data_IF_094586602220
#
_entry.id   IF_094586602220
#
_cell.length_a   1.000
_cell.length_b   1.000
_cell.length_c   1.000
_cell.angle_alpha   90.00
_cell.angle_beta   90.00
_cell.angle_gamma   90.00
#
_symmetry.space_group_name_H-M   'P 1'
#
loop_
_entity.id
_entity.type
_entity.pdbx_description
1 polymer ?
#
# COMPACT_ATOMS: atom_id res chain seq x y z
N UNK A 1 -8.83 22.75 28.22
CA UNK A 1 -8.34 21.61 27.28
C UNK A 1 -7.32 20.22 28.27
N UNK A 2 -7.61 19.34 28.05
CA UNK A 2 -6.96 18.24 28.77
C UNK A 2 -5.68 18.28 28.07
N UNK A 3 -4.62 18.02 28.88
CA UNK A 3 -3.40 17.83 28.55
C UNK A 3 -3.11 16.10 28.13
N UNK A 4 -3.44 15.70 26.32
CA UNK A 4 -3.20 14.58 26.44
C UNK A 4 -1.91 14.22 26.38
N UNK A 5 -1.46 13.52 27.08
CA UNK A 5 -0.34 13.02 27.62
C UNK A 5 0.48 11.41 27.25
N UNK A 6 1.01 11.08 26.27
CA UNK A 6 1.39 10.46 25.44
C UNK A 6 3.13 9.80 25.50
N UNK A 7 3.85 10.53 26.28
CA UNK A 7 5.19 10.42 26.14
C UNK A 7 5.53 9.30 26.27
N UNK A 8 6.61 8.97 25.95
CA UNK A 8 7.56 7.42 26.18
C UNK A 8 6.31 6.31 26.02
N UNK A 9 5.56 6.35 25.34
CA UNK A 9 4.39 5.26 24.96
C UNK A 9 5.14 4.22 23.87
N UNK A 10 4.12 3.34 23.70
CA UNK A 10 4.35 2.46 22.54
C UNK A 10 2.45 2.39 22.28
N UNK A 11 2.50 3.02 21.07
CA UNK A 11 1.42 3.99 19.97
C UNK A 11 1.21 2.54 19.01
N UNK A 12 2.17 1.69 18.75
CA UNK A 12 2.32 1.04 17.08
C UNK A 12 0.64 0.51 16.69
N UNK A 13 0.50 0.98 15.96
CA UNK A 13 -0.93 1.13 15.28
C UNK A 13 -2.05 1.32 15.68
N UNK A 14 -1.62 2.27 16.05
CA UNK A 14 -2.82 3.27 17.27
C UNK A 14 -3.55 3.80 16.17
N UNK A 15 -4.77 4.04 15.96
CA UNK A 15 -6.08 5.00 14.90
C UNK A 15 -6.13 6.18 16.18
N UNK A 16 -5.85 7.17 15.38
CA UNK A 16 -5.95 8.84 16.09
C UNK A 16 -6.37 9.32 14.83
N UNK A 17 -7.11 8.81 13.67
CA UNK A 17 -8.12 9.33 12.67
C UNK A 17 -8.80 10.46 12.83
N UNK A 18 -8.94 11.78 12.40
CA UNK A 18 -9.89 12.57 12.80
C UNK A 18 -10.14 13.26 14.30
N UNK A 19 -8.97 12.73 14.97
CA UNK A 19 -9.15 13.38 16.25
C UNK A 19 -8.59 14.83 16.61
N UNK A 20 -8.89 15.39 17.52
CA UNK A 20 -8.14 17.06 18.26
C UNK A 20 -7.53 16.47 19.05
N UNK A 21 -5.93 16.65 19.00
CA UNK A 21 -5.06 16.25 19.61
C UNK A 21 -4.17 17.48 19.64
N UNK A 22 -4.60 18.82 19.40
CA UNK A 22 -3.88 20.22 19.94
C UNK A 22 -3.48 19.87 21.28
N UNK A 23 -2.35 20.65 21.19
CA UNK A 23 -1.14 20.17 22.40
C UNK A 23 -1.04 19.13 23.20
N UNK A 24 -1.39 17.87 22.16
CA UNK A 24 -0.97 16.57 23.32
C UNK A 24 0.35 16.46 22.97
N UNK A 25 1.31 15.80 24.03
CA UNK A 25 2.71 15.58 23.93
C UNK A 25 2.22 14.04 23.41
N UNK A 26 3.67 13.81 22.77
CA UNK A 26 4.09 12.43 22.21
C UNK A 26 5.26 12.31 21.90
N UNK A 27 5.97 12.94 22.79
CA UNK A 27 7.46 13.12 23.33
C UNK A 27 8.68 11.62 23.43
N UNK A 28 9.17 11.32 22.56
CA UNK A 28 9.83 9.52 22.96
C UNK A 28 8.48 8.73 22.37
N UNK A 29 7.53 8.52 21.92
CA UNK A 29 6.59 7.36 21.70
C UNK A 29 7.30 7.05 20.59
N UNK A 30 6.85 5.83 20.35
CA UNK A 30 6.73 5.12 19.16
C UNK A 30 5.81 5.07 18.22
N UNK A 31 5.43 5.77 17.23
CA UNK A 31 3.95 5.44 16.40
C UNK A 31 4.17 4.71 15.04
N UNK A 32 5.04 4.11 14.97
CA UNK A 32 4.87 3.19 14.06
C UNK A 32 3.72 2.58 14.08
N UNK A 33 3.24 2.62 12.43
CA UNK A 33 1.89 2.19 11.79
C UNK A 33 0.68 2.99 12.26
N UNK A 34 1.13 4.21 12.89
CA UNK A 34 -0.10 4.96 13.39
C UNK A 34 -0.82 5.82 12.54
N UNK A 35 -2.11 6.07 12.82
CA UNK A 35 -2.99 6.75 11.68
C UNK A 35 -3.50 7.83 11.95
N UNK A 36 -2.74 9.23 11.84
CA UNK A 36 -3.20 10.41 12.35
C UNK A 36 -3.99 11.36 11.13
N UNK A 37 -4.63 10.61 10.00
CA UNK A 37 -4.78 11.07 8.92
C UNK A 37 -6.04 12.09 9.23
N UNK A 38 -6.16 13.05 8.87
CA UNK A 38 -7.22 14.46 9.26
C UNK A 38 -7.14 15.05 10.73
N UNK A 39 -6.09 14.82 11.42
CA UNK A 39 -6.29 14.73 12.69
C UNK A 39 -5.79 16.45 12.98
N UNK A 40 -6.30 17.18 13.88
CA UNK A 40 -5.68 18.10 14.52
C UNK A 40 -4.65 18.37 15.53
N UNK A 41 -3.24 18.25 15.30
CA UNK A 41 -2.15 17.84 15.99
C UNK A 41 -1.13 19.68 15.92
N UNK A 42 -2.30 20.06 16.15
CA UNK A 42 -1.51 22.06 16.43
C UNK A 42 -1.13 22.14 17.89
N UNK A 43 0.17 22.55 17.50
CA UNK A 43 1.45 22.57 18.85
C UNK A 43 1.22 21.43 19.43
N UNK A 44 1.55 20.06 18.86
CA UNK A 44 1.86 18.76 19.73
C UNK A 44 3.16 18.91 20.06
N UNK A 45 3.71 17.94 20.74
CA UNK A 45 4.82 17.59 20.96
C UNK A 45 5.18 16.34 20.66
N UNK A 46 6.10 16.15 19.43
CA UNK A 46 6.10 15.06 18.60
C UNK A 46 7.85 15.24 18.65
N UNK A 47 8.63 15.19 19.37
CA UNK A 47 10.17 15.17 19.53
C UNK A 47 10.31 13.71 19.89
N UNK A 48 11.41 13.58 19.34
CA UNK A 48 11.87 12.17 19.29
C UNK A 48 11.52 10.86 18.76
N UNK A 49 10.14 11.46 18.60
CA UNK A 49 9.21 10.06 17.90
C UNK A 49 9.77 9.54 16.72
N UNK A 50 9.50 8.14 16.79
CA UNK A 50 9.41 7.41 15.77
C UNK A 50 8.22 7.06 14.71
N UNK A 51 8.38 7.07 13.96
CA UNK A 51 7.34 6.74 12.92
C UNK A 51 7.75 5.77 11.23
N UNK A 52 6.97 5.41 10.88
CA UNK A 52 7.17 3.95 9.95
C UNK A 52 6.35 3.04 10.08
N UNK A 53 7.01 2.08 9.06
CA UNK A 53 6.00 0.32 9.51
C UNK A 53 6.23 -0.34 10.68
N UNK A 54 4.85 -0.45 11.57
CA UNK A 54 5.50 -2.09 12.52
C UNK A 54 5.14 -3.02 11.74
N UNK A 55 5.97 -3.70 12.72
CA UNK A 55 6.64 -5.06 12.45
C UNK A 55 4.75 -6.02 12.30
N UNK A 56 3.82 -5.63 12.77
CA UNK A 56 2.51 -6.54 12.34
C UNK A 56 2.01 -5.49 11.47
N UNK A 57 2.17 -4.49 10.83
CA UNK A 57 1.77 -4.38 9.53
C UNK A 57 2.78 -5.32 8.26
N UNK A 58 4.12 -5.20 8.70
CA UNK A 58 5.05 -5.97 7.83
C UNK A 58 4.26 -8.05 7.61
N UNK A 59 3.96 -7.83 8.87
CA UNK A 59 3.44 -9.25 8.85
C UNK A 59 1.84 -9.40 8.46
N UNK A 60 1.19 -9.29 8.34
CA UNK A 60 -0.20 -8.74 7.89
C UNK A 60 -0.02 -8.84 6.96
N UNK A 61 0.90 -7.79 6.18
CA UNK A 61 1.57 -8.05 4.68
C UNK A 61 1.73 -9.55 4.01
N UNK A 62 2.78 -9.82 4.73
CA UNK A 62 3.28 -11.40 4.47
C UNK A 62 2.11 -12.27 4.44
N UNK A 63 1.56 -11.95 5.79
CA UNK A 63 0.22 -13.19 6.13
C UNK A 63 -1.03 -13.27 4.68
N UNK A 64 -1.11 -11.61 4.20
CA UNK A 64 -2.40 -11.77 2.94
C UNK A 64 -1.53 -12.23 1.77
N UNK A 65 -0.31 -12.08 1.59
CA UNK A 65 0.20 -12.24 0.65
C UNK A 65 0.49 -13.91 0.38
N UNK A 66 0.18 -14.78 1.47
CA UNK A 66 0.59 -15.62 1.29
C UNK A 66 -0.70 -16.62 1.72
N UNK A 67 -1.85 -16.38 2.58
CA UNK A 67 -2.85 -16.79 3.06
C UNK A 67 -3.94 -16.70 1.55
N UNK A 68 -4.05 -16.13 1.36
CA UNK A 68 -5.06 -15.87 -0.32
C UNK A 68 -4.77 -16.33 -1.26
N UNK A 69 -3.44 -16.85 -1.72
CA UNK A 69 -2.63 -17.67 -2.54
C UNK A 69 -3.11 -19.01 -2.07
N UNK A 70 -3.06 -19.72 -1.32
CA UNK A 70 -3.10 -21.11 -0.70
C UNK A 70 -4.62 -21.57 -0.39
N UNK A 71 -5.60 -20.65 -0.17
CA UNK A 71 -7.12 -20.78 -0.26
C UNK A 71 -7.43 -20.77 -1.72
N UNK A 72 -7.03 -20.00 -2.67
CA UNK A 72 -7.52 -19.92 -3.79
C UNK A 72 -7.03 -21.40 -4.46
N UNK A 73 -5.28 -21.89 -4.18
CA UNK A 73 -4.80 -23.14 -4.81
C UNK A 73 -5.52 -24.14 -3.91
N UNK A 74 -5.95 -24.53 -3.37
CA UNK A 74 -7.30 -25.46 -3.02
C UNK A 74 -8.35 -25.23 -3.50
N UNK A 75 -9.21 -24.23 -3.76
CA UNK A 75 -9.92 -24.30 -4.78
C UNK A 75 -9.83 -24.97 -6.12
N UNK A 76 -8.96 -24.47 -6.79
CA UNK A 76 -8.76 -24.59 -8.20
C UNK A 76 -8.46 -25.59 -8.67
N UNK A 77 -8.07 -27.01 -7.29
CA UNK A 77 -7.75 -28.34 -7.31
C UNK A 77 -8.95 -29.13 -7.16
N UNK A 78 -9.99 -28.29 -6.51
CA UNK A 78 -11.32 -29.48 -6.46
C UNK A 78 -12.26 -28.49 -7.49
N UNK A 79 -11.79 -27.80 -8.07
CA UNK A 79 -12.51 -27.23 -9.30
C UNK A 79 -12.30 -27.97 -10.45
N UNK A 80 -11.10 -27.99 -10.61
CA UNK A 80 -10.29 -28.99 -11.99
C UNK A 80 -10.58 -30.23 -11.79
N UNK A 81 -10.67 -30.78 -10.28
CA UNK A 81 -11.11 -32.41 -10.30
C UNK A 81 -12.59 -32.58 -10.38
N UNK A 82 -13.27 -31.65 -10.25
CA UNK A 82 -15.02 -31.70 -10.14
C UNK A 82 -15.10 -31.49 -11.40
N UNK A 83 -14.35 -30.54 -12.51
CA UNK A 83 -14.98 -30.48 -13.46
C UNK A 83 -14.15 -31.40 -14.90
N UNK A 84 -12.84 -31.74 -14.32
CA UNK A 84 -12.90 -33.30 -14.55
C UNK A 84 -13.48 -34.43 -14.87
N UNK A 85 -14.18 -34.82 -13.64
CA UNK A 85 -15.33 -35.72 -13.75
C UNK A 85 -16.54 -35.30 -14.20
N UNK A 86 -16.80 -34.12 -14.63
CA UNK A 86 -17.81 -33.31 -15.23
C UNK A 86 -17.90 -33.28 -16.81
N UNK A 87 -17.00 -33.16 -17.04
CA UNK A 87 -16.75 -32.96 -18.43
C UNK A 87 -16.45 -34.14 -19.27
N UNK A 88 -16.87 -35.32 -19.44
CA UNK A 88 -16.84 -36.63 -20.02
C UNK A 88 -17.53 -36.93 -21.45
N UNK A 89 -18.20 -35.27 -21.94
CA UNK A 89 -18.96 -35.53 -23.05
C UNK A 89 -18.54 -34.02 -23.80
N UNK A 90 -18.68 -34.32 -25.03
CA UNK A 90 -18.00 -33.93 -25.98
C UNK A 90 -18.75 -32.58 -26.47
N UNK A 91 -20.06 -32.33 -26.06
CA UNK A 91 -21.10 -31.20 -27.15
C UNK A 91 -20.28 -29.83 -26.48
N UNK A 92 -19.43 -29.29 -25.47
CA UNK A 92 -19.04 -28.62 -24.43
C UNK A 92 -18.31 -27.76 -24.85
N UNK A 93 -17.22 -28.00 -25.72
CA UNK A 93 -16.36 -27.42 -26.25
C UNK A 93 -16.14 -26.15 -27.13
N UNK A 94 -17.53 -25.60 -27.57
CA UNK A 94 -17.60 -24.91 -27.84
C UNK A 94 -18.55 -23.05 -27.00
N UNK A 95 -18.85 -23.55 -25.69
CA UNK A 95 -19.49 -23.11 -25.02
C UNK A 95 -17.72 -22.51 -23.90
N UNK A 96 -16.55 -23.30 -24.11
CA UNK A 96 -15.46 -22.96 -23.22
C UNK A 96 -14.48 -21.88 -23.77
N UNK A 97 -14.94 -21.45 -24.99
CA UNK A 97 -14.69 -19.84 -25.23
C UNK A 97 -14.98 -18.47 -24.95
N UNK A 98 -16.13 -18.96 -24.72
CA UNK A 98 -17.58 -17.47 -24.17
C UNK A 98 -17.43 -17.39 -23.37
N UNK A 99 -17.72 -18.37 -21.86
CA UNK A 99 -18.33 -17.92 -20.87
C UNK A 99 -17.08 -17.59 -19.80
N UNK A 100 -16.03 -18.25 -19.77
CA UNK A 100 -14.74 -17.70 -19.28
C UNK A 100 -14.06 -15.93 -19.42
N UNK A 101 -14.23 -15.62 -20.85
CA UNK A 101 -14.47 -14.53 -21.65
C UNK A 101 -15.61 -13.73 -20.15
N UNK A 102 -16.86 -13.96 -20.44
CA UNK A 102 -17.59 -12.86 -19.73
C UNK A 102 -17.79 -13.29 -18.36
N UNK A 103 -17.57 -14.06 -18.06
CA UNK A 103 -16.94 -14.29 -16.14
C UNK A 103 -15.80 -13.13 -16.23
N UNK A 104 -14.50 -13.20 -16.73
CA UNK A 104 -13.55 -12.22 -16.48
C UNK A 104 -14.00 -10.60 -16.91
N UNK A 105 -14.72 -10.59 -17.76
CA UNK A 105 -14.88 -8.72 -18.28
C UNK A 105 -16.55 -9.04 -17.07
N UNK A 106 -17.25 -9.85 -16.68
CA UNK A 106 -17.91 -9.16 -15.46
C UNK A 106 -17.16 -8.94 -14.05
N UNK A 107 -16.00 -9.49 -13.86
CA UNK A 107 -15.45 -9.51 -12.80
C UNK A 107 -14.25 -8.24 -12.91
N UNK A 108 -14.22 -7.58 -14.19
CA UNK A 108 -13.54 -5.95 -14.35
C UNK A 108 -14.56 -5.24 -14.08
N UNK A 109 -15.91 -5.50 -14.60
CA UNK A 109 -16.80 -4.64 -14.39
C UNK A 109 -17.28 -4.61 -13.29
N UNK A 110 -17.33 -5.12 -12.00
CA UNK A 110 -17.99 -5.40 -10.78
C UNK A 110 -16.42 -4.57 -10.08
N UNK A 111 -15.22 -4.69 -10.12
CA UNK A 111 -14.18 -4.51 -9.49
C UNK A 111 -13.98 -2.83 -9.89
N UNK A 112 -14.89 -2.32 -11.37
CA UNK A 112 -14.29 -1.02 -11.34
C UNK A 112 -15.96 0.00 -10.88
N UNK A 113 -17.26 -0.60 -10.86
CA UNK A 113 -17.88 -0.26 -9.98
C UNK A 113 -18.07 -0.43 -8.27
N UNK A 114 -17.05 -1.00 -7.76
CA UNK A 114 -16.98 -1.12 -6.52
C UNK A 114 -15.77 -0.01 -6.07
N UNK A 115 -14.51 -0.07 -6.57
CA UNK A 115 -13.71 1.04 -6.76
C UNK A 115 -14.22 2.49 -6.80
N UNK A 116 -15.61 2.41 -7.81
CA UNK A 116 -15.91 4.32 -7.75
C UNK A 116 -17.34 4.21 -6.87
N UNK A 117 -17.62 3.44 -6.18
CA UNK A 117 -18.25 3.56 -5.05
C UNK A 117 -17.57 3.63 -3.48
N UNK A 118 -16.50 3.18 -3.08
CA UNK A 118 -16.04 3.07 -1.87
C UNK A 118 -14.40 3.28 -2.23
N UNK A 119 -14.06 4.56 -2.02
CA UNK A 119 -12.46 4.67 -2.11
C UNK A 119 -11.92 4.74 -0.94
N UNK A 120 -12.20 4.17 0.05
CA UNK A 120 -11.85 4.18 1.51
C UNK A 120 -11.26 2.52 1.45
N UNK A 121 -12.10 2.48 0.61
CA UNK A 121 -12.06 0.59 1.05
C UNK A 121 -10.86 -0.30 0.22
N UNK A 122 -10.71 0.50 -1.03
CA UNK A 122 -9.74 -0.02 -1.88
C UNK A 122 -8.40 -0.72 -1.29
N UNK A 123 -7.63 -0.32 -0.43
CA UNK A 123 -6.32 -0.65 0.28
C UNK A 123 -6.37 -2.10 0.58
N UNK A 124 -7.20 -2.42 1.02
CA UNK A 124 -7.02 -3.61 1.62
C UNK A 124 -7.96 -4.97 0.96
N UNK A 125 -9.07 -4.79 0.08
CA UNK A 125 -9.27 -5.66 -0.75
C UNK A 125 -8.35 -5.93 -2.27
N UNK A 126 -7.88 -4.43 -2.96
CA UNK A 126 -7.01 -4.46 -4.00
C UNK A 126 -5.64 -5.43 -4.00
N UNK A 127 -5.44 -5.58 -2.56
CA UNK A 127 -3.79 -6.47 -2.75
C UNK A 127 -4.13 -7.80 -2.33
N UNK A 128 -5.41 -7.93 -1.80
CA UNK A 128 -5.88 -9.59 -1.57
C UNK A 128 -6.37 -10.44 -2.82
N UNK A 129 -7.51 -9.21 -3.53
CA UNK A 129 -8.14 -9.41 -5.15
C UNK A 129 -6.81 -9.83 -5.88
N UNK A 130 -6.09 -9.24 -6.16
CA UNK A 130 -5.06 -9.52 -7.21
C UNK A 130 -3.35 -10.18 -6.89
N UNK A 131 -3.49 -10.51 -5.40
CA UNK A 131 -2.72 -12.08 -5.30
C UNK A 131 -3.37 -12.96 -5.60
N UNK A 132 -4.84 -13.07 -5.25
CA UNK A 132 -5.60 -13.90 -5.50
C UNK A 132 -5.17 -14.50 -7.26
N UNK A 133 -5.66 -13.48 -7.61
CA UNK A 133 -5.32 -13.82 -9.74
C UNK A 133 -3.98 -14.50 -10.08
N UNK A 134 -3.38 -13.95 -9.30
CA UNK A 134 -1.72 -14.32 -9.22
C UNK A 134 -1.41 -16.13 -9.56
N UNK A 135 -2.11 -16.52 -8.14
CA UNK A 135 -2.23 -17.92 -7.79
C UNK A 135 -2.82 -18.64 -8.51
N UNK A 136 -4.27 -18.03 -8.85
CA UNK A 136 -5.12 -19.20 -10.20
C UNK A 136 -4.15 -18.87 -11.70
N UNK A 137 -3.99 -17.64 -12.10
CA UNK A 137 -2.69 -17.67 -13.37
C UNK A 137 -1.21 -18.62 -13.39
N UNK A 138 -0.59 -18.45 -11.96
CA UNK A 138 0.27 -19.95 -11.98
C UNK A 138 -0.15 -21.12 -11.88
N UNK A 139 -1.24 -21.54 -11.25
CA UNK A 139 -1.54 -22.81 -11.50
C UNK A 139 -1.94 -22.84 -13.38
N UNK A 140 -2.78 -22.35 -13.77
CA UNK A 140 -3.47 -22.38 -14.50
C UNK A 140 -2.39 -22.36 -15.87
N UNK A 141 -1.16 -21.71 -15.43
CA UNK A 141 0.21 -21.64 -16.07
C UNK A 141 0.86 -22.87 -16.63
N UNK A 142 0.70 -23.91 -15.24
CA UNK A 142 1.57 -25.09 -14.78
C UNK A 142 0.53 -26.41 -15.58
N UNK A 143 -0.66 -25.86 -15.45
CA UNK A 143 -1.39 -26.88 -15.90
C UNK A 143 -1.67 -26.61 -17.03
N UNK A 144 -2.07 -25.83 -17.82
CA UNK A 144 -1.61 -25.51 -19.51
C UNK A 144 -0.48 -25.67 -19.88
N UNK A 145 1.06 -25.74 -19.73
CA UNK A 145 2.03 -26.79 -19.73
C UNK A 145 1.83 -27.82 -19.70
N UNK A 146 1.62 -28.88 -18.75
CA UNK A 146 1.71 -30.34 -18.96
C UNK A 146 0.41 -30.33 -19.69
N UNK A 147 -0.18 -29.51 -20.32
CA UNK A 147 -1.66 -30.21 -21.67
C UNK A 147 -0.56 -29.96 -22.57
N UNK A 148 0.28 -29.19 -22.86
CA UNK A 148 1.01 -28.48 -23.87
C UNK A 148 1.78 -29.57 -24.31
N UNK A 149 3.01 -30.08 -23.26
CA UNK A 149 3.44 -31.24 -23.92
C UNK A 149 2.77 -32.73 -24.26
N UNK A 150 1.52 -33.03 -23.69
CA UNK A 150 0.98 -33.92 -24.10
C UNK A 150 0.92 -34.10 -25.22
N UNK A 151 0.04 -32.92 -25.59
CA UNK A 151 -0.29 -32.35 -26.99
C UNK A 151 0.56 -32.46 -28.21
N UNK A 152 1.83 -32.37 -27.94
CA UNK A 152 2.53 -32.27 -29.24
C UNK A 152 2.76 -33.81 -29.70
N UNK A 153 2.49 -34.72 -29.20
CA UNK A 153 2.75 -36.28 -29.52
C UNK A 153 1.69 -36.86 -30.13
N UNK A 154 0.09 -35.97 -30.36
CA UNK A 154 -0.95 -36.27 -30.95
C UNK A 154 -0.90 -35.88 -32.09
N UNK A 155 -0.11 -34.98 -32.42
CA UNK A 155 -0.68 -35.25 -33.97
C UNK A 155 -1.42 -32.92 -33.96
N UNK A 156 -1.95 -32.79 -32.96
CA UNK A 156 -2.17 -31.50 -32.49
C UNK A 156 -1.95 -30.33 -32.69
N UNK A 157 -0.46 -29.98 -33.14
CA UNK A 157 0.40 -29.13 -33.12
C UNK A 157 -0.05 -27.38 -33.25
N UNK A 158 -0.86 -27.54 -33.51
CA UNK A 158 -1.75 -26.01 -33.16
C UNK A 158 -2.14 -25.96 -31.96
N UNK A 159 -2.90 -27.04 -31.21
CA UNK A 159 -3.20 -26.78 -30.00
C UNK A 159 -2.12 -26.57 -28.87
N UNK A 160 -1.16 -27.23 -28.90
CA UNK A 160 -0.56 -27.38 -28.44
C UNK A 160 0.54 -25.58 -28.37
N UNK A 161 0.74 -25.13 -29.32
CA UNK A 161 1.30 -23.57 -29.89
C UNK A 161 0.78 -22.60 -29.37
N UNK A 162 -0.99 -22.63 -29.25
CA UNK A 162 -1.63 -21.82 -28.27
C UNK A 162 -1.54 -21.76 -26.98
N UNK A 163 -1.33 -23.42 -26.33
CA UNK A 163 -1.03 -23.65 -25.18
C UNK A 163 -0.32 -22.60 -24.58
N UNK A 164 1.18 -23.15 -25.38
CA UNK A 164 2.10 -22.07 -25.36
C UNK A 164 2.17 -20.96 -25.02
N UNK A 165 1.88 -20.47 -25.79
CA UNK A 165 1.64 -18.85 -26.10
C UNK A 165 0.80 -17.81 -24.69
N UNK A 166 -0.11 -19.49 -24.30
CA UNK A 166 -0.96 -18.87 -23.05
C UNK A 166 0.17 -18.78 -21.46
N UNK A 167 0.71 -19.79 -21.78
CA UNK A 167 1.50 -20.57 -20.99
C UNK A 167 2.55 -19.09 -20.69
N UNK A 168 3.01 -18.74 -21.59
CA UNK A 168 4.21 -17.60 -21.63
C UNK A 168 3.27 -16.22 -20.95
N UNK A 169 2.33 -16.03 -21.82
CA UNK A 169 1.27 -14.68 -21.39
C UNK A 169 0.96 -14.78 -19.75
N UNK A 170 0.77 -15.75 -19.52
CA UNK A 170 0.27 -16.35 -18.06
C UNK A 170 1.62 -15.76 -16.83
N UNK A 171 2.41 -16.69 -17.36
CA UNK A 171 3.89 -16.44 -16.61
C UNK A 171 4.24 -14.72 -16.72
N UNK A 172 3.80 -13.91 -17.80
CA UNK A 172 4.26 -12.34 -18.13
C UNK A 172 3.56 -11.87 -16.66
N UNK A 173 1.91 -12.03 -17.01
CA UNK A 173 0.92 -11.66 -15.97
C UNK A 173 1.29 -11.46 -14.44
N UNK A 174 1.55 -12.97 -14.26
CA UNK A 174 2.37 -13.96 -13.12
C UNK A 174 3.30 -12.85 -12.56
N UNK A 175 4.39 -12.60 -13.24
CA UNK A 175 5.61 -12.09 -12.73
C UNK A 175 5.40 -10.14 -12.22
N UNK A 176 4.20 -10.16 -13.56
CA UNK A 176 3.90 -8.21 -13.34
C UNK A 176 3.38 -7.99 -12.03
N UNK A 177 2.37 -9.38 -11.77
CA UNK A 177 1.68 -9.00 -10.27
C UNK A 177 2.54 -9.37 -8.83
N UNK A 178 3.57 -9.97 -9.25
CA UNK A 178 4.94 -10.43 -8.28
C UNK A 178 4.96 -8.86 -7.93
N UNK A 179 5.96 -8.40 -9.07
CA UNK A 179 6.29 -6.80 -8.98
C UNK A 179 5.15 -5.52 -8.50
N UNK A 180 4.15 -5.90 -8.27
CA UNK A 180 3.13 -4.96 -7.94
C UNK A 180 2.91 -5.30 -6.58
N UNK A 181 2.75 -6.33 -6.38
CA UNK A 181 2.49 -7.03 -4.98
C UNK A 181 3.94 -6.65 -4.19
N UNK A 182 5.35 -6.86 -4.36
CA UNK A 182 6.73 -6.19 -4.08
C UNK A 182 6.30 -4.57 -3.77
N UNK A 183 5.86 -3.90 -5.08
CA UNK A 183 5.14 -2.63 -4.43
C UNK A 183 4.34 -2.11 -4.20
N UNK A 184 3.26 -2.95 -3.83
CA UNK A 184 2.79 -2.44 -2.78
C UNK A 184 3.26 -3.04 -1.19
N UNK A 185 3.71 -4.17 -0.85
CA UNK A 185 4.58 -4.02 0.08
C UNK A 185 5.46 -2.36 0.79
N UNK A 186 6.28 -2.43 0.03
CA UNK A 186 6.81 -1.29 0.10
C UNK A 186 6.11 0.13 0.16
N UNK A 187 5.08 0.35 -0.44
CA UNK A 187 3.93 1.96 -0.50
C UNK A 187 3.11 1.71 0.29
N UNK A 188 3.12 0.57 1.54
CA UNK A 188 2.47 0.33 2.32
C UNK A 188 2.76 2.24 3.59
N UNK A 189 2.02 2.80 3.68
CA UNK A 189 2.29 4.11 4.62
C UNK A 189 2.32 3.38 5.88
N UNK A 190 3.31 3.82 6.62
CA UNK A 190 3.66 2.90 7.93
C UNK A 190 3.03 4.24 8.68
N UNK A 191 3.62 5.21 9.74
CA UNK A 191 3.08 6.35 9.79
C UNK A 191 1.92 7.23 9.17
N UNK A 192 0.67 7.71 9.23
CA UNK A 192 0.42 8.77 8.34
C UNK A 192 -0.22 9.62 9.04
N UNK A 193 0.14 10.83 8.66
CA UNK A 193 0.02 12.66 8.82
C UNK A 193 -1.05 12.58 7.51
N UNK A 194 -1.72 11.97 6.74
CA UNK A 194 -2.23 12.41 5.68
C UNK A 194 -3.33 13.46 5.79
N UNK A 195 -3.64 14.65 5.39
CA UNK A 195 -4.52 15.67 5.31
C UNK A 195 -4.38 15.96 7.16
N UNK A 196 -3.84 15.21 8.08
CA UNK A 196 -3.55 16.15 9.23
C UNK A 196 -2.84 17.61 9.55
N UNK A 197 -3.41 18.19 10.19
CA UNK A 197 -3.08 19.44 10.87
C UNK A 197 -1.75 19.47 11.59
N UNK A 198 -0.82 19.98 11.30
CA UNK A 198 0.23 20.00 11.98
C UNK A 198 0.88 21.31 12.11
N UNK A 199 0.26 22.16 12.33
CA UNK A 199 0.72 23.81 12.68
C UNK A 199 1.30 23.70 14.16
N UNK A 200 2.19 24.52 14.16
CA UNK A 200 3.44 25.01 15.46
C UNK A 200 3.61 23.11 15.58
N UNK A 201 3.58 22.31 15.45
CA UNK A 201 3.90 21.20 16.03
C UNK A 201 5.58 20.80 15.97
N UNK A 202 6.05 20.46 16.82
CA UNK A 202 7.45 19.92 17.30
C UNK A 202 7.76 18.65 16.53
N UNK A 203 8.83 18.81 15.89
CA UNK A 203 9.29 17.11 15.73
C UNK A 203 10.84 17.35 15.73
N UNK A 204 11.52 17.98 16.66
CA UNK A 204 12.77 18.04 16.87
C UNK A 204 13.10 16.90 17.48
N UNK A 205 14.18 15.99 16.72
CA UNK A 205 15.41 14.86 16.72
C UNK A 205 14.34 13.56 16.30
N UNK A 206 13.17 14.10 15.44
CA UNK A 206 12.54 12.77 15.36
C UNK A 206 13.19 11.68 14.39
N UNK A 207 13.08 11.02 13.79
CA UNK A 207 13.06 9.65 13.09
C UNK A 207 11.81 9.27 12.08
N UNK A 208 12.21 9.97 10.73
CA UNK A 208 10.56 9.60 9.60
C UNK A 208 11.15 8.42 8.88
N UNK A 209 10.66 7.55 9.17
CA UNK A 209 10.60 6.37 7.84
C UNK A 209 9.32 6.10 7.30
N UNK A 210 9.45 5.80 6.40
CA UNK A 210 8.04 5.33 5.71
C UNK A 210 6.65 6.34 6.15
N UNK A 211 6.93 7.26 5.97
CA UNK A 211 5.87 8.08 6.40
C UNK A 211 4.91 9.04 5.64
N UNK A 212 3.72 8.91 5.77
CA UNK A 212 2.83 9.83 4.51
C UNK A 212 2.45 11.69 5.18
N UNK A 213 2.74 12.24 4.65
CA UNK A 213 2.55 13.56 5.02
C UNK A 213 1.72 14.23 3.82
N UNK A 214 1.15 13.89 2.87
CA UNK A 214 0.52 13.87 1.71
C UNK A 214 -0.86 14.72 2.10
N UNK A 215 -0.52 16.07 2.07
CA UNK A 215 -2.08 16.89 1.63
C UNK A 215 -1.81 17.82 3.91
N UNK A 216 -0.75 17.54 4.24
CA UNK A 216 -0.92 17.48 5.98
C UNK A 216 -0.17 19.14 5.83
N UNK A 217 -0.98 19.68 6.68
CA UNK A 217 -0.55 20.83 6.92
C UNK A 217 0.97 21.13 7.75
N UNK A 218 2.20 21.78 7.65
CA UNK A 218 3.93 21.78 8.45
C UNK A 218 3.60 23.55 8.63
N UNK A 219 2.93 24.07 8.37
CA UNK A 219 3.38 25.57 8.79
C UNK A 219 3.61 26.40 10.03
N UNK A 220 4.84 26.50 10.66
CA UNK A 220 4.92 26.89 11.89
C UNK A 220 5.14 25.16 12.67
N UNK A 221 5.77 24.26 11.81
CA UNK A 221 6.54 23.03 12.52
C UNK A 221 7.77 23.17 12.87
N UNK A 222 8.28 22.73 13.90
CA UNK A 222 9.69 22.75 14.23
C UNK A 222 10.22 21.43 14.11
N UNK A 223 11.65 21.10 12.99
CA UNK A 223 12.14 20.15 12.18
C UNK A 223 13.76 19.94 12.79
N UNK A 224 13.78 20.52 14.07
CA UNK A 224 15.18 20.22 14.00
C UNK A 224 15.99 19.06 14.18
N UNK A 225 16.89 18.64 13.42
CA UNK A 225 17.25 17.39 13.23
C UNK A 225 16.54 16.41 13.33
N UNK A 226 16.22 16.71 11.79
CA UNK A 226 14.87 15.99 11.66
C UNK A 226 15.76 14.52 10.86
N UNK A 227 15.79 13.25 10.88
CA UNK A 227 16.36 12.33 10.28
C UNK A 227 15.24 11.86 9.14
N UNK A 228 15.73 12.02 7.94
CA UNK A 228 14.33 11.33 6.54
C UNK A 228 14.58 10.46 6.09
N UNK A 229 14.06 9.24 6.11
CA UNK A 229 14.84 7.87 5.80
C UNK A 229 13.74 7.44 4.39
N UNK A 230 13.85 6.89 3.62
CA UNK A 230 13.73 6.80 2.42
C UNK A 230 12.29 5.99 2.79
N UNK A 231 11.01 6.30 1.51
CA UNK A 231 9.92 6.38 1.58
C UNK A 231 8.82 7.47 2.47
N UNK A 232 9.63 8.02 2.37
CA UNK A 232 8.45 9.31 3.04
C UNK A 232 7.97 10.43 2.62
N UNK A 233 6.78 10.61 2.45
CA UNK A 233 6.34 11.16 1.48
C UNK A 233 5.75 12.58 1.73
N UNK A 234 5.97 13.29 0.99
CA UNK A 234 5.39 15.21 1.04
C UNK A 234 4.36 15.93 0.09
N UNK A 235 3.52 14.91 -1.03
CA UNK A 235 3.17 15.32 -1.82
C UNK A 235 1.85 16.66 -1.42
N UNK A 236 1.74 17.42 -2.09
CA UNK A 236 0.96 18.38 -1.62
C UNK A 236 0.90 18.97 -0.57
N UNK A 237 2.08 18.92 0.41
CA UNK A 237 2.11 19.65 1.89
C UNK A 237 1.82 20.70 1.52
N UNK A 238 0.69 21.97 2.69
CA UNK A 238 1.08 23.55 3.00
C UNK A 238 1.58 23.48 3.67
N UNK A 239 3.02 24.06 3.06
CA UNK A 239 4.14 24.43 4.34
C UNK A 239 4.07 25.88 4.05
N UNK A 240 3.76 27.17 4.60
CA UNK A 240 4.01 28.70 4.70
C UNK A 240 5.79 29.08 4.89
N UNK A 241 6.21 28.08 6.50
CA UNK A 241 7.24 28.71 6.85
C UNK A 241 7.82 27.34 7.83
N UNK A 242 8.86 27.39 8.57
CA UNK A 242 8.98 25.99 9.56
C UNK A 242 10.60 27.11 9.96
N UNK A 243 10.83 25.91 11.73
CA UNK A 243 11.65 26.33 12.41
C UNK A 243 12.27 25.62 11.92
N UNK A 244 14.13 25.94 12.43
CA UNK A 244 15.22 24.83 12.15
C UNK A 244 15.85 24.72 13.19
N UNK A 245 15.66 25.63 14.10
CA UNK A 245 15.43 25.04 15.89
C UNK A 245 14.54 25.39 17.18
N UNK A 246 14.91 24.57 18.18
CA UNK A 246 13.68 24.31 18.99
C UNK A 246 13.12 25.93 19.38
N UNK A 247 12.15 26.12 20.59
CA UNK A 247 11.60 27.58 20.96
C UNK A 247 11.39 28.67 19.98
N UNK A 248 10.78 27.86 18.48
CA UNK A 248 11.01 28.72 17.21
C UNK A 248 11.82 29.56 16.67
N UNK A 249 13.41 28.77 17.31
CA UNK A 249 14.14 29.82 16.48
C UNK A 249 14.42 29.21 14.80
N UNK A 250 15.20 30.10 14.33
CA UNK A 250 15.70 29.86 12.46
C UNK A 250 14.55 29.95 11.78
N UNK A 251 13.70 30.80 11.32
CA UNK A 251 12.97 30.66 10.89
C UNK A 251 13.01 30.74 9.23
N UNK A 252 12.24 29.92 8.46
CA UNK A 252 12.47 29.76 7.08
C UNK A 252 11.24 29.52 5.95
N UNK A 253 11.37 30.43 5.41
CA UNK A 253 12.01 31.82 4.87
C UNK A 253 12.15 32.84 6.03
N UNK A 254 13.02 33.42 6.45
CA UNK A 254 13.06 34.71 7.27
C UNK A 254 11.99 35.09 7.51
N UNK A 255 11.59 35.83 6.47
CA UNK A 255 10.39 36.72 6.44
C UNK A 255 9.59 36.19 4.92
N UNK A 256 8.34 36.15 5.26
CA UNK A 256 7.07 35.71 3.86
C UNK A 256 6.61 34.33 4.16
N UNK A 257 6.40 33.97 3.27
CA UNK A 257 6.32 32.22 2.71
C UNK A 257 6.63 31.96 1.79
N UNK A 258 7.59 30.14 1.92
CA UNK A 258 7.95 29.50 1.00
C UNK A 258 7.69 29.84 -0.76
N UNK A 259 8.58 29.75 -1.70
CA UNK A 259 7.84 29.92 -2.99
C UNK A 259 7.91 28.31 -3.72
N UNK A 260 7.50 28.48 -4.69
CA UNK A 260 6.99 27.05 -5.13
C UNK A 260 8.01 26.32 -5.65
N UNK A 261 8.15 25.03 -4.51
CA UNK A 261 9.20 24.20 -4.45
C UNK A 261 10.40 24.64 -4.10
N UNK A 262 10.67 25.72 -2.95
CA UNK A 262 11.68 25.62 -1.77
C UNK A 262 11.81 25.05 -0.63
N UNK A 263 9.94 24.16 -0.66
CA UNK A 263 10.40 23.64 0.44
C UNK A 263 10.79 22.42 0.51
N UNK A 264 10.75 21.80 -0.78
CA UNK A 264 11.26 20.56 -1.45
C UNK A 264 12.96 20.65 -1.31
N UNK A 265 13.47 21.94 -1.74
CA UNK A 265 14.28 21.77 -2.19
C UNK A 265 15.30 22.17 -0.82
N UNK A 266 14.06 22.54 0.54
CA UNK A 266 14.87 22.86 2.10
C UNK A 266 14.98 20.81 2.61
N UNK A 267 14.08 19.99 1.87
CA UNK A 267 13.85 19.26 2.96
C UNK A 267 15.00 17.70 2.41
N UNK A 268 15.37 17.94 1.03
CA UNK A 268 16.46 17.44 0.71
C UNK A 268 17.51 17.42 1.67
N UNK A 269 18.06 18.70 2.50
CA UNK A 269 19.27 18.82 3.56
C UNK A 269 19.15 17.35 4.32
N UNK A 270 17.59 16.97 4.42
CA UNK A 270 17.66 15.85 5.83
C UNK A 270 17.12 14.31 5.58
N UNK A 271 17.69 14.49 3.73
CA UNK A 271 17.57 13.15 3.37
C UNK A 271 18.80 12.55 4.10
N UNK A 272 18.82 11.48 4.64
CA UNK A 272 20.06 10.54 4.66
C UNK A 272 19.95 9.67 4.02
#
# INVERSE_FOLDING_TARGET
>A
MANLNYSNQNLQNCSFKGQDLAGADFSGSDLRGCNFSGATLTGANLQQVKTGQSDRQAMMLIVSAIVSPVVLFGSCIIFAYMLNRLLSDRAINFLFGVLPILAFLAEIFLRDSISFHFPQVTNFFGIGAISGLFAVMLVFTICLALVSFSSFGDGVAIQGFFLLLLMIFSAIVTFRIFQWLIQSIHSHPGTSFRKANLTDADFSHSELQNTDFSFAVLTGACIFKWVIQQHTQFTNVSCKYLYLEPAQQNRKPAEGNFHAGEFGRLLNQFLG
#
